data_IF_189232930731
#
_entry.id   IF_189232930731
#
_cell.length_a   1.000
_cell.length_b   1.000
_cell.length_c   1.000
_cell.angle_alpha   90.00
_cell.angle_beta   90.00
_cell.angle_gamma   90.00
#
_symmetry.space_group_name_H-M   'P 1'
#
loop_
_entity.id
_entity.type
_entity.pdbx_description
1 polymer ?
#
# COMPACT_ATOMS: atom_id res chain seq x y z
N UNK A 1 5.58 9.56 -30.95
CA UNK A 1 5.52 10.00 -29.58
C UNK A 1 4.10 9.16 -29.40
N UNK A 2 4.77 7.69 -29.20
CA UNK A 2 3.50 6.48 -28.21
C UNK A 2 2.65 7.21 -26.70
N UNK A 3 1.69 7.75 -27.55
CA UNK A 3 0.26 7.63 -26.26
C UNK A 3 0.07 6.16 -25.81
N UNK A 4 0.50 6.03 -23.92
CA UNK A 4 0.33 4.42 -23.36
C UNK A 4 -1.24 5.36 -23.38
N UNK A 5 -2.14 4.53 -23.47
CA UNK A 5 -3.73 4.76 -23.39
C UNK A 5 -3.75 3.08 -22.30
N UNK A 6 -3.66 3.54 -21.16
CA UNK A 6 -4.61 2.99 -20.10
C UNK A 6 -5.76 2.89 -19.61
N UNK A 7 -5.86 2.02 -20.37
CA UNK A 7 -7.28 1.45 -20.36
C UNK A 7 -7.68 1.16 -18.43
N UNK A 8 -9.00 1.20 -18.18
CA UNK A 8 -9.49 1.02 -16.62
C UNK A 8 -9.63 -0.25 -16.19
N UNK A 9 -8.57 -0.90 -15.49
CA UNK A 9 -8.64 -2.64 -15.11
C UNK A 9 -9.59 -2.27 -14.64
N UNK A 10 -11.00 -3.20 -15.24
CA UNK A 10 -12.04 -3.61 -14.48
C UNK A 10 -11.71 -4.53 -13.03
N UNK A 11 -11.79 -3.79 -11.75
CA UNK A 11 -11.94 -4.15 -10.75
C UNK A 11 -12.96 -5.68 -10.87
N UNK A 12 -12.07 -6.75 -10.70
CA UNK A 12 -12.98 -8.33 -10.04
C UNK A 12 -12.87 -7.95 -8.82
N UNK A 13 -14.49 -7.60 -7.91
CA UNK A 13 -14.25 -7.44 -6.55
C UNK A 13 -13.34 -8.50 -5.88
N UNK A 14 -12.71 -8.06 -4.85
CA UNK A 14 -12.10 -9.20 -3.95
C UNK A 14 -12.93 -10.00 -3.51
N UNK A 15 -12.17 -11.22 -3.12
CA UNK A 15 -13.10 -12.46 -2.64
C UNK A 15 -13.53 -11.71 -1.22
N UNK A 16 -14.77 -11.71 -0.85
CA UNK A 16 -14.82 -11.25 0.73
C UNK A 16 -13.99 -12.59 1.27
N UNK A 17 -12.61 -12.09 2.13
CA UNK A 17 -11.56 -12.70 2.91
C UNK A 17 -12.72 -13.40 4.15
N UNK A 18 -12.06 -14.32 4.45
CA UNK A 18 -12.44 -14.94 6.35
C UNK A 18 -12.37 -13.04 6.65
N UNK A 19 -13.34 -13.37 7.48
CA UNK A 19 -13.37 -12.30 8.82
C UNK A 19 -12.20 -12.16 9.66
N UNK A 20 -11.50 -11.47 9.49
CA UNK A 20 -10.55 -10.95 10.60
C UNK A 20 -11.11 -11.32 12.37
N UNK A 21 -10.56 -12.16 12.77
CA UNK A 21 -10.76 -12.88 13.98
C UNK A 21 -10.64 -11.27 15.22
N UNK A 22 -11.69 -10.89 16.02
CA UNK A 22 -11.37 -9.85 16.42
C UNK A 22 -10.01 -9.60 17.27
N UNK A 23 -9.19 -8.35 17.25
CA UNK A 23 -8.43 -8.54 17.55
C UNK A 23 -8.38 -8.29 19.29
N UNK A 24 -8.28 -8.87 20.49
CA UNK A 24 -8.58 -9.21 21.51
C UNK A 24 -7.37 -7.34 22.34
N UNK A 25 -8.00 -6.57 22.91
CA UNK A 25 -7.27 -5.22 23.28
C UNK A 25 -6.18 -6.02 23.73
N UNK A 26 -5.67 -6.59 24.24
CA UNK A 26 -4.61 -7.05 24.76
C UNK A 26 -3.71 -8.06 24.77
N UNK A 27 -3.99 -8.64 23.22
CA UNK A 27 -3.38 -9.57 22.45
C UNK A 27 -2.29 -8.61 21.84
N UNK A 28 -1.01 -9.72 21.24
CA UNK A 28 -0.45 -9.44 20.55
C UNK A 28 -1.00 -8.70 18.96
N UNK A 29 0.23 -7.49 18.54
CA UNK A 29 -0.43 -7.41 17.53
C UNK A 29 -0.08 -7.73 16.25
N UNK A 30 -0.88 -7.80 15.26
CA UNK A 30 -0.91 -9.18 14.21
C UNK A 30 0.20 -8.63 13.10
N UNK A 31 1.61 -9.52 12.60
CA UNK A 31 2.36 -9.35 11.93
C UNK A 31 2.52 -8.69 10.76
N UNK A 32 3.03 -7.66 10.95
CA UNK A 32 3.23 -6.36 9.79
C UNK A 32 3.48 -7.26 8.42
N UNK A 33 2.67 -7.15 7.49
CA UNK A 33 3.29 -7.55 5.98
C UNK A 33 4.81 -7.16 5.44
N UNK A 34 4.83 -7.46 4.30
CA UNK A 34 5.98 -6.69 3.50
C UNK A 34 5.50 -5.42 3.26
N UNK A 35 4.67 -5.59 2.48
CA UNK A 35 3.96 -4.23 2.09
C UNK A 35 3.76 -2.95 3.14
N UNK A 36 3.34 -3.82 4.31
CA UNK A 36 2.83 -2.44 4.94
C UNK A 36 4.61 -2.24 6.24
N UNK A 37 5.57 -2.68 5.72
CA UNK A 37 6.71 -2.71 5.84
C UNK A 37 7.45 -1.51 5.22
N UNK A 38 7.53 -2.20 3.99
CA UNK A 38 7.45 -0.74 2.97
C UNK A 38 6.85 0.63 3.15
N UNK A 39 5.64 0.45 3.02
CA UNK A 39 4.69 1.74 3.44
C UNK A 39 5.46 2.37 4.61
N UNK A 40 5.43 1.60 5.67
CA UNK A 40 5.93 2.64 7.17
C UNK A 40 7.54 3.12 6.45
N UNK A 41 8.22 2.69 5.90
CA UNK A 41 9.57 3.36 5.72
C UNK A 41 9.37 4.56 4.98
N UNK A 42 8.52 4.06 3.87
CA UNK A 42 8.82 5.28 2.91
C UNK A 42 7.97 6.43 3.22
N UNK A 43 6.39 6.17 3.77
CA UNK A 43 5.45 6.95 4.04
C UNK A 43 6.44 8.11 4.73
N UNK A 44 7.00 7.85 6.01
CA UNK A 44 7.90 8.41 6.73
C UNK A 44 9.14 9.49 5.63
N UNK A 45 9.45 9.21 5.29
CA UNK A 45 10.53 9.38 4.25
C UNK A 45 9.62 10.74 3.36
N UNK A 46 8.86 10.59 2.67
CA UNK A 46 7.85 11.28 1.77
C UNK A 46 7.11 12.59 2.46
N UNK A 47 6.87 12.08 3.71
CA UNK A 47 6.75 13.11 5.30
C UNK A 47 7.14 13.82 4.86
N UNK A 48 8.58 13.81 5.28
CA UNK A 48 9.64 14.80 5.68
C UNK A 48 10.24 15.33 4.62
N UNK A 49 10.54 14.75 3.49
CA UNK A 49 10.41 15.56 2.28
C UNK A 49 9.17 16.28 1.47
N UNK A 50 7.96 16.46 1.78
CA UNK A 50 7.04 16.83 1.46
C UNK A 50 5.96 16.95 3.05
N UNK A 51 5.95 18.11 3.43
CA UNK A 51 5.19 17.89 4.88
C UNK A 51 3.47 18.39 4.36
N UNK A 52 3.50 19.37 3.17
CA UNK A 52 2.62 19.42 2.69
C UNK A 52 1.58 18.43 1.99
N UNK A 53 1.80 17.28 1.99
CA UNK A 53 1.13 16.25 1.40
C UNK A 53 0.09 15.59 2.47
N UNK A 54 -1.21 15.79 2.00
CA UNK A 54 -1.82 14.79 2.52
C UNK A 54 -1.53 13.36 2.79
N UNK A 55 -2.05 13.01 4.11
CA UNK A 55 -1.83 11.30 3.91
C UNK A 55 -2.43 10.18 2.94
N UNK A 56 -3.43 10.58 2.54
CA UNK A 56 -4.33 10.30 1.57
C UNK A 56 -3.59 10.08 0.12
N UNK A 57 -2.77 11.33 0.13
CA UNK A 57 -2.27 11.08 -1.08
C UNK A 57 -0.81 10.71 -1.63
N UNK A 58 0.04 10.48 -0.34
CA UNK A 58 1.47 9.82 0.23
C UNK A 58 0.96 8.34 0.14
N UNK A 59 -0.33 7.78 0.65
CA UNK A 59 -0.48 6.58 0.73
C UNK A 59 -0.84 6.54 -1.04
N UNK A 60 -1.61 6.91 -1.72
CA UNK A 60 -1.59 6.57 -3.12
C UNK A 60 -0.70 6.37 -4.10
N UNK A 61 0.52 7.44 -3.53
CA UNK A 61 1.85 7.53 -4.39
C UNK A 61 2.34 6.20 -4.01
N UNK A 62 2.46 5.34 -2.98
CA UNK A 62 3.18 4.69 -2.52
C UNK A 62 2.72 3.39 -3.01
N UNK A 63 1.16 3.05 -3.26
CA UNK A 63 0.15 2.07 -3.63
C UNK A 63 0.52 1.92 -4.96
N UNK A 64 0.86 3.73 -5.83
CA UNK A 64 1.45 2.79 -7.44
C UNK A 64 3.28 2.48 -7.22
N UNK A 65 3.88 2.82 -6.11
CA UNK A 65 5.07 2.58 -6.12
C UNK A 65 5.51 1.20 -5.95
N UNK A 66 4.89 0.50 -4.96
CA UNK A 66 4.73 -0.97 -5.02
C UNK A 66 4.00 -1.57 -6.04
N UNK A 67 2.95 -1.08 -6.83
CA UNK A 67 2.40 -1.78 -7.27
C UNK A 67 3.35 -1.72 -8.96
N UNK A 68 4.14 -1.27 -9.26
CA UNK A 68 5.25 -0.86 -9.99
C UNK A 68 6.40 -1.61 -9.78
N UNK A 69 6.78 -1.69 -8.21
CA UNK A 69 7.89 -2.68 -7.86
C UNK A 69 8.20 -4.29 -8.72
N UNK A 70 8.84 -5.07 -9.16
CA UNK A 70 9.09 -6.37 -9.28
C UNK A 70 8.67 -7.31 -8.14
N UNK A 71 8.26 -8.56 -8.65
CA UNK A 71 7.86 -9.38 -7.63
C UNK A 71 9.19 -9.54 -6.40
N UNK A 72 10.48 -9.52 -7.03
CA UNK A 72 11.66 -9.97 -6.53
C UNK A 72 12.16 -8.73 -5.09
N UNK A 73 11.47 -7.38 -5.24
CA UNK A 73 11.52 -6.78 -4.43
C UNK A 73 10.25 -6.36 -3.24
N UNK A 74 9.58 -7.66 -3.24
CA UNK A 74 8.00 -7.52 -2.52
C UNK A 74 8.35 -8.07 -1.33
N UNK A 75 9.33 -9.20 -1.32
CA UNK A 75 9.75 -10.04 -0.06
C UNK A 75 9.53 -9.73 1.15
#
# INVERSE_FOLDING_TARGET
>A
KGSHEEEPVKKRGWPKGKKRKKILPNGPKAPVTGYVRFLNERREQIRTRHPDLPFPEITKMLGAEWSKLQPTEKQ
#
